data_IF_686103862145
#
_entry.id   IF_686103862145
#
_cell.length_a   1.000
_cell.length_b   1.000
_cell.length_c   1.000
_cell.angle_alpha   90.00
_cell.angle_beta   90.00
_cell.angle_gamma   90.00
#
_symmetry.space_group_name_H-M   'P 1'
#
loop_
_entity.id
_entity.type
_entity.pdbx_description
1 polymer ?
#
# COMPACT_ATOMS: atom_id res chain seq x y z
N UNK A 1 0.13 -11.93 8.79
CA UNK A 1 -1.18 -11.54 9.27
C UNK A 1 -1.00 -10.66 8.43
N UNK A 2 -2.26 -10.23 7.13
CA UNK A 2 -2.61 -9.13 6.40
C UNK A 2 -3.91 -8.24 7.36
N UNK A 3 -3.64 -7.31 6.79
CA UNK A 3 -5.53 -6.25 7.15
C UNK A 3 -5.90 -5.95 5.59
N UNK A 4 -6.67 -7.14 4.95
CA UNK A 4 -6.88 -6.63 3.42
C UNK A 4 -8.24 -5.57 3.79
N UNK A 5 -8.07 -4.33 3.08
CA UNK A 5 -8.75 -3.42 3.33
C UNK A 5 -9.88 -2.82 2.00
N UNK A 6 -10.72 -3.40 1.93
CA UNK A 6 -11.84 -3.12 0.78
C UNK A 6 -12.59 -1.54 0.85
N UNK A 7 -12.17 -0.34 0.03
CA UNK A 7 -12.54 0.44 0.02
C UNK A 7 -13.66 1.25 -1.25
N UNK A 8 -14.99 1.50 -1.18
CA UNK A 8 -15.39 2.20 -2.26
C UNK A 8 -16.11 3.52 -1.96
N UNK A 9 -16.70 4.56 -2.56
CA UNK A 9 -17.05 5.70 -2.13
C UNK A 9 -18.24 6.24 -3.33
N UNK A 10 -18.92 6.92 -2.33
CA UNK A 10 -20.47 7.48 -2.40
C UNK A 10 -20.89 8.68 -2.18
N UNK A 11 -21.61 8.98 -3.23
CA UNK A 11 -22.14 10.16 -3.06
C UNK A 11 -23.66 10.60 -3.59
N UNK A 12 -24.41 10.67 -3.10
CA UNK A 12 -26.02 10.73 -2.27
C UNK A 12 -26.75 9.73 -2.68
N UNK A 13 -25.97 8.25 -1.83
CA UNK A 13 -26.17 7.24 -1.90
C UNK A 13 -26.28 6.48 -3.03
N UNK A 14 -25.36 6.89 -4.00
CA UNK A 14 -25.02 5.75 -5.66
C UNK A 14 -23.45 5.31 -5.53
N UNK A 15 -23.04 4.74 -5.61
CA UNK A 15 -21.90 4.06 -5.40
C UNK A 15 -20.68 4.36 -6.62
N UNK A 16 -19.21 5.37 -6.73
CA UNK A 16 -18.62 5.63 -7.60
C UNK A 16 -17.97 4.98 -8.16
N UNK A 17 -17.68 3.56 -7.76
CA UNK A 17 -16.46 2.93 -8.17
C UNK A 17 -16.69 1.74 -9.56
N UNK A 18 -18.45 1.98 -9.77
CA UNK A 18 -18.60 0.72 -11.14
C UNK A 18 -18.36 1.48 -12.17
N UNK A 19 -18.10 0.89 -13.52
CA UNK A 19 -18.71 1.41 -14.79
C UNK A 19 -18.52 -0.10 -15.72
N UNK A 20 -19.15 -0.23 -16.36
CA UNK A 20 -19.40 -1.81 -17.31
C UNK A 20 -18.56 -1.81 -18.34
N UNK A 21 -17.91 -0.67 -18.87
CA UNK A 21 -17.12 -0.28 -19.98
C UNK A 21 -15.53 -0.91 -19.26
N UNK A 22 -15.25 -0.11 -18.10
CA UNK A 22 -13.67 -0.03 -17.24
C UNK A 22 -13.53 -1.79 -16.96
N UNK A 23 -12.31 -1.93 -17.03
CA UNK A 23 -11.40 -3.09 -16.66
C UNK A 23 -11.86 -3.50 -15.20
N UNK A 24 -12.06 -4.38 -15.17
CA UNK A 24 -12.45 -5.32 -13.86
C UNK A 24 -14.06 -4.63 -13.80
N UNK A 25 -14.77 -3.81 -14.27
CA UNK A 25 -16.05 -3.20 -13.85
C UNK A 25 -15.60 -2.10 -13.02
N UNK A 26 -14.60 -1.34 -13.03
CA UNK A 26 -14.08 -0.14 -12.54
C UNK A 26 -14.39 1.27 -13.07
N UNK A 27 -15.00 2.39 -12.48
CA UNK A 27 -14.78 3.60 -13.21
C UNK A 27 -13.80 4.18 -13.41
N UNK A 28 -13.49 5.36 -14.31
CA UNK A 28 -12.22 6.34 -13.77
C UNK A 28 -12.44 6.95 -12.30
N UNK A 29 -13.13 7.33 -11.72
CA UNK A 29 -13.05 7.76 -10.38
C UNK A 29 -12.20 6.06 -9.44
N UNK A 30 -12.68 4.92 -9.46
CA UNK A 30 -12.00 4.13 -9.04
C UNK A 30 -10.49 3.65 -9.59
N UNK A 31 -10.30 3.58 -10.71
CA UNK A 31 -8.95 3.83 -11.37
C UNK A 31 -7.88 4.95 -11.10
N UNK A 32 -8.46 5.77 -10.73
CA UNK A 32 -7.22 6.86 -10.54
C UNK A 32 -7.49 7.15 -8.58
N UNK A 33 -8.47 6.58 -8.17
CA UNK A 33 -8.09 6.27 -6.68
C UNK A 33 -7.49 5.42 -6.65
N UNK A 34 -7.03 4.05 -7.41
CA UNK A 34 -5.97 3.15 -7.60
C UNK A 34 -4.82 3.76 -7.50
N UNK A 35 -5.17 4.42 -8.71
CA UNK A 35 -3.59 5.26 -9.03
C UNK A 35 -2.65 6.30 -8.11
N UNK A 36 -3.22 6.87 -7.39
CA UNK A 36 -2.99 7.80 -5.91
C UNK A 36 -2.82 6.36 -5.01
N UNK A 37 -3.26 5.41 -4.39
CA UNK A 37 -2.65 4.65 -3.78
C UNK A 37 -1.22 3.31 -3.88
N UNK A 38 -1.28 3.31 -5.33
CA UNK A 38 -0.23 2.29 -5.52
C UNK A 38 1.20 3.80 -5.78
N UNK A 39 0.98 5.19 -6.08
CA UNK A 39 1.31 6.13 -6.64
C UNK A 39 1.90 6.78 -4.86
N UNK A 40 1.26 6.77 -4.13
CA UNK A 40 1.66 6.82 -2.57
C UNK A 40 1.99 5.89 -1.83
N UNK A 41 2.28 4.52 -2.45
CA UNK A 41 2.51 3.57 -1.59
C UNK A 41 3.81 3.63 -0.59
N UNK A 42 4.81 4.04 -1.57
CA UNK A 42 5.91 3.80 -0.66
C UNK A 42 6.17 5.00 0.55
N UNK A 43 5.65 5.84 0.61
CA UNK A 43 5.09 6.74 1.75
C UNK A 43 3.78 6.82 2.71
N UNK A 44 2.75 5.63 2.21
CA UNK A 44 1.81 5.31 2.75
C UNK A 44 1.50 4.35 4.06
N UNK A 45 2.59 3.40 3.58
CA UNK A 45 2.77 2.20 4.04
C UNK A 45 3.61 3.05 5.63
N UNK A 46 4.21 3.79 5.67
CA UNK A 46 4.57 4.32 7.12
C UNK A 46 3.16 4.19 8.09
N UNK A 47 1.82 4.38 7.71
CA UNK A 47 0.65 4.40 8.19
C UNK A 47 0.50 3.03 8.53
N UNK A 48 -0.04 2.85 7.37
CA UNK A 48 -0.82 1.07 6.97
C UNK A 48 0.17 -0.28 7.62
N UNK A 49 1.70 0.19 7.54
CA UNK A 49 2.57 -1.33 7.80
C UNK A 49 3.69 -0.47 8.55
N UNK A 50 3.33 -0.13 10.00
CA UNK A 50 4.12 1.22 10.13
C UNK A 50 5.14 0.11 11.24
N UNK A 51 5.22 -1.11 11.35
CA UNK A 51 6.26 -1.46 12.55
C UNK A 51 7.49 -2.56 11.80
N UNK A 52 8.86 -2.71 12.12
CA UNK A 52 9.48 -3.21 11.85
C UNK A 52 9.63 -4.69 11.21
N UNK A 53 8.49 -5.61 12.02
CA UNK A 53 7.57 -6.49 11.98
C UNK A 53 7.32 -6.57 10.57
N UNK A 54 5.91 -5.72 10.41
CA UNK A 54 5.79 -5.89 9.31
C UNK A 54 6.11 -5.90 7.73
N UNK A 55 7.48 -5.64 7.44
CA UNK A 55 8.60 -5.81 6.59
C UNK A 55 9.41 -7.38 6.68
N UNK A 56 8.93 -8.24 7.98
CA UNK A 56 9.30 -9.60 7.65
C UNK A 56 7.79 -10.14 7.43
N UNK A 57 6.61 -9.64 6.55
CA UNK A 57 5.98 -9.98 5.86
C UNK A 57 6.37 -9.46 4.47
N UNK A 58 6.47 -8.54 3.93
CA UNK A 58 6.57 -7.51 3.03
C UNK A 58 8.04 -8.15 2.34
N UNK A 59 8.13 -9.74 1.89
CA UNK A 59 9.27 -10.20 1.36
C UNK A 59 8.72 -10.66 0.12
N UNK A 60 9.61 -11.00 -0.73
CA UNK A 60 9.16 -11.03 -2.32
C UNK A 60 8.99 -12.68 -1.85
N UNK A 61 8.29 -13.46 -2.10
CA UNK A 61 7.79 -14.92 -2.46
C UNK A 61 7.16 -15.28 -1.36
N UNK A 62 6.39 -15.14 -0.77
CA UNK A 62 5.61 -15.41 -0.03
C UNK A 62 4.30 -14.81 0.48
N UNK A 63 3.69 -14.94 -1.36
CA UNK A 63 2.05 -14.46 -1.50
C UNK A 63 2.09 -12.89 -0.62
N UNK A 64 3.77 -12.16 -0.48
CA UNK A 64 3.17 -10.84 0.01
C UNK A 64 2.73 -9.59 -1.18
N UNK A 65 2.19 -8.56 -0.77
CA UNK A 65 1.46 -7.76 -1.77
C UNK A 65 2.71 -6.83 -1.93
N UNK A 66 4.22 -6.77 -2.86
CA UNK A 66 4.94 -5.92 -2.90
C UNK A 66 5.33 -5.38 -4.17
N UNK A 67 4.63 -6.01 -4.98
CA UNK A 67 4.54 -5.48 -6.74
C UNK A 67 3.36 -4.09 -6.77
N UNK A 68 3.76 -2.97 -6.61
CA UNK A 68 3.28 -1.97 -7.34
C UNK A 68 1.72 -2.16 -8.23
N UNK A 69 1.50 -2.91 -8.52
CA UNK A 69 0.16 -3.30 -9.80
C UNK A 69 -1.12 -3.82 -9.14
N UNK A 70 -2.40 -3.28 -9.59
CA UNK A 70 -3.08 -3.89 -9.68
C UNK A 70 -3.98 -5.09 -10.43
N UNK A 71 -4.86 -6.06 -10.12
CA UNK A 71 -5.72 -6.34 -10.98
C UNK A 71 -6.64 -7.50 -10.19
N UNK A 72 -7.69 -8.02 -10.86
CA UNK A 72 -8.62 -8.65 -10.75
C UNK A 72 -8.49 -10.19 -10.08
N UNK A 73 -7.46 -10.78 -10.79
CA UNK A 73 -7.13 -12.13 -10.23
C UNK A 73 -5.96 -12.40 -9.67
N UNK A 74 -5.05 -11.69 -9.49
CA UNK A 74 -3.30 -11.77 -9.49
C UNK A 74 -3.42 -11.70 -7.52
N UNK A 75 -2.40 -12.43 -6.68
CA UNK A 75 -2.71 -12.32 -5.32
C UNK A 75 -1.79 -11.12 -4.98
N UNK A 76 -0.87 -11.47 -5.43
CA UNK A 76 0.47 -10.68 -5.53
C UNK A 76 0.48 -9.49 -5.28
N UNK A 77 -0.95 -8.87 -5.91
CA UNK A 77 -0.78 -7.57 -6.58
C UNK A 77 -0.87 -6.88 -5.25
N UNK A 78 -0.63 -5.28 -4.91
CA UNK A 78 -0.61 -4.31 -3.58
C UNK A 78 -2.33 -4.63 -3.88
N UNK A 79 -3.12 -3.43 -4.93
CA UNK A 79 -4.75 -3.80 -5.36
C UNK A 79 -5.13 -4.67 -6.09
N UNK A 80 -5.86 -5.54 -5.27
CA UNK A 80 -6.98 -6.49 -6.16
C UNK A 80 -8.36 -5.61 -6.36
N UNK A 81 -8.91 -6.72 -7.51
CA UNK A 81 -10.55 -5.82 -7.51
C UNK A 81 -11.17 -7.36 -7.18
N UNK A 82 -11.95 -7.46 -6.13
CA UNK A 82 -12.78 -8.72 -6.06
C UNK A 82 -13.76 -9.20 -7.23
N UNK A 83 -14.15 -10.25 -7.50
CA UNK A 83 -15.16 -10.72 -8.66
C UNK A 83 -16.56 -10.37 -8.08
N UNK A 84 -17.24 -9.40 -8.45
CA UNK A 84 -18.47 -9.44 -7.75
C UNK A 84 -19.80 -9.11 -8.40
N UNK A 85 -19.31 -9.46 -9.75
CA UNK A 85 -20.13 -9.51 -11.05
C UNK A 85 -20.95 -7.95 -11.67
N UNK A 86 -21.54 -7.97 -11.97
CA UNK A 86 -22.75 -6.74 -12.91
C UNK A 86 -23.21 -5.81 -11.37
N UNK A 87 -23.32 -6.11 -9.85
CA UNK A 87 -23.86 -5.35 -8.96
C UNK A 87 -23.07 -4.17 -9.08
N UNK A 88 -23.60 -2.77 -9.22
CA UNK A 88 -22.95 -1.80 -8.82
C UNK A 88 -22.69 -1.56 -7.23
N UNK A 89 -23.22 -1.58 -6.49
CA UNK A 89 -22.95 -1.61 -5.09
C UNK A 89 -22.37 -2.38 -4.51
N UNK A 90 -21.66 -3.55 -4.71
CA UNK A 90 -20.58 -4.66 -4.79
C UNK A 90 -19.47 -4.17 -5.13
N UNK A 91 -19.12 -3.26 -6.02
CA UNK A 91 -18.02 -2.82 -6.91
C UNK A 91 -16.86 -1.73 -5.72
N UNK A 92 -15.59 -2.92 -5.51
CA UNK A 92 -14.75 -1.90 -3.89
C UNK A 92 -13.48 -2.46 -4.88
N UNK A 93 -12.66 -1.59 -4.28
CA UNK A 93 -11.15 -2.07 -4.19
C UNK A 93 -10.75 -2.61 -3.16
N UNK A 94 -9.66 -3.50 -2.98
CA UNK A 94 -9.26 -4.26 -2.15
C UNK A 94 -7.10 -3.78 -2.17
N UNK A 95 -7.24 -2.99 -1.17
CA UNK A 95 -5.80 -2.87 -0.94
C UNK A 95 -5.25 -3.83 -0.04
N UNK A 96 -4.38 -4.58 -0.49
CA UNK A 96 -3.98 -5.75 0.35
C UNK A 96 -2.84 -5.75 1.81
N UNK A 97 -1.83 -4.89 1.10
CA UNK A 97 -0.60 -4.66 1.78
C UNK A 97 -0.62 -4.21 3.40
N UNK A 98 -1.89 -3.44 3.89
CA UNK A 98 -1.89 -3.07 5.30
C UNK A 98 -1.92 -4.21 6.21
N UNK A 99 -1.09 -4.31 7.46
CA UNK A 99 -1.29 -4.96 8.55
C UNK A 99 -1.59 -4.62 9.48
N UNK A 100 -2.46 -5.42 10.62
CA UNK A 100 -3.40 -5.30 12.09
C UNK A 100 -2.22 -4.41 13.08
N UNK A 101 -0.52 -4.30 12.73
CA UNK A 101 -0.36 -3.23 13.33
C UNK A 101 -0.37 -2.22 13.52
N UNK A 102 -1.14 -1.75 12.42
CA UNK A 102 -1.46 -0.40 12.32
C UNK A 102 -2.62 0.43 13.05
N UNK A 103 -2.34 1.22 13.53
CA UNK A 103 -3.52 2.30 14.00
C UNK A 103 -4.49 2.75 13.18
N UNK A 104 -5.31 1.33 13.03
CA UNK A 104 -6.40 1.67 11.82
C UNK A 104 -7.37 3.02 11.46
N UNK A 105 -7.58 4.10 12.89
CA UNK A 105 -7.44 5.49 12.18
C UNK A 105 -6.88 6.36 11.49
N UNK A 106 -5.46 6.06 11.39
CA UNK A 106 -4.20 6.58 10.52
C UNK A 106 -3.96 5.88 9.45
N UNK A 107 -4.16 4.70 9.71
CA UNK A 107 -4.24 3.58 8.03
C UNK A 107 -5.64 4.21 7.33
N UNK A 108 -6.32 3.77 7.94
CA UNK A 108 -7.77 4.31 6.67
C UNK A 108 -7.76 5.97 6.35
N UNK A 109 -7.48 7.04 6.91
CA UNK A 109 -7.07 7.91 6.99
C UNK A 109 -6.84 8.52 5.72
N UNK A 110 -5.05 7.87 5.82
CA UNK A 110 -4.09 8.18 4.66
C UNK A 110 -4.33 7.11 3.74
N UNK A 111 -5.24 6.15 3.37
CA UNK A 111 -5.61 5.75 2.21
C UNK A 111 -6.33 6.48 1.74
N UNK A 112 -7.66 7.19 2.79
CA UNK A 112 -8.41 7.81 1.83
C UNK A 112 -7.96 8.97 0.98
N UNK A 113 -6.58 9.56 2.08
CA UNK A 113 -6.16 11.06 1.01
C UNK A 113 -5.50 10.42 0.22
N UNK A 114 -4.50 9.32 0.06
CA UNK A 114 -3.56 8.83 -1.30
C UNK A 114 -4.85 9.04 -2.32
N UNK A 115 -6.03 7.76 -2.12
CA UNK A 115 -6.93 7.55 -3.24
C UNK A 115 -7.82 8.86 -3.85
N UNK A 116 -7.83 10.22 -2.49
CA UNK A 116 -8.83 11.03 -3.24
C UNK A 116 -7.57 12.13 -3.66
N UNK A 117 -6.37 12.49 -3.74
CA UNK A 117 -5.03 12.97 -4.51
C UNK A 117 -5.05 12.10 -5.75
N UNK A 118 -4.97 10.81 -5.67
CA UNK A 118 -5.29 9.95 -7.17
C UNK A 118 -6.40 10.41 -8.03
N UNK A 119 -7.69 11.02 -7.52
CA UNK A 119 -8.45 11.30 -8.17
C UNK A 119 -8.30 12.44 -8.92
N UNK A 120 -7.68 13.55 -7.65
CA UNK A 120 -7.84 14.92 -7.99
C UNK A 120 -6.87 15.52 -9.02
N UNK A 121 -5.30 14.48 -9.03
CA UNK A 121 -4.63 14.93 -10.27
C UNK A 121 -4.65 13.65 -11.09
N UNK A 122 -5.72 12.91 -11.21
CA UNK A 122 -6.21 11.88 -12.34
C UNK A 122 -4.68 11.02 -12.43
N UNK A 123 -4.03 10.43 -11.80
CA UNK A 123 -3.24 9.40 -11.35
C UNK A 123 -3.78 8.13 -12.14
N UNK A 124 -2.95 8.20 -13.31
CA UNK A 124 -2.81 6.32 -13.77
C UNK A 124 -2.36 5.69 -13.52
N UNK A 125 -2.88 4.47 -12.74
CA UNK A 125 -2.64 3.09 -12.27
C UNK A 125 -1.39 2.90 -13.09
N UNK A 126 -0.32 1.50 -13.19
CA UNK A 126 0.43 0.81 -14.13
C UNK A 126 -0.55 0.29 -14.84
N UNK A 127 -0.64 -0.42 -15.86
CA UNK A 127 -1.43 -1.11 -16.85
C UNK A 127 -1.29 -2.11 -16.32
N UNK A 128 -2.52 -2.91 -15.77
CA UNK A 128 -2.79 -4.03 -15.27
C UNK A 128 -2.42 -5.47 -15.39
N UNK A 129 -1.94 -6.33 -14.26
CA UNK A 129 -0.88 -7.53 -14.74
C UNK A 129 -1.64 -8.61 -14.06
N UNK A 130 -1.94 -9.64 -15.03
CA UNK A 130 -3.55 -10.11 -15.03
C UNK A 130 -2.85 -11.93 -14.85
N UNK A 131 -1.85 -12.21 -14.33
CA UNK A 131 -0.73 -13.06 -14.01
C UNK A 131 -0.42 -13.36 -12.72
N UNK A 132 -0.35 -14.14 -12.17
CA UNK A 132 0.57 -13.94 -11.12
C UNK A 132 2.11 -14.03 -10.89
N UNK A 133 2.57 -13.11 -10.66
CA UNK A 133 3.60 -12.74 -10.64
C UNK A 133 4.96 -13.30 -10.33
N UNK A 134 4.37 -14.58 -9.33
CA UNK A 134 5.21 -15.42 -8.86
C UNK A 134 5.49 -16.39 -9.85
N UNK A 135 4.71 -16.84 -10.68
CA UNK A 135 5.24 -18.21 -12.00
C UNK A 135 5.74 -17.03 -12.95
N UNK A 136 6.22 -15.50 -13.04
CA UNK A 136 6.69 -14.86 -14.00
C UNK A 136 8.32 -14.86 -13.79
N UNK A 137 9.12 -15.25 -14.87
CA UNK A 137 10.48 -15.53 -14.18
C UNK A 137 10.99 -14.17 -14.43
N UNK A 138 12.08 -13.83 -13.27
CA UNK A 138 12.39 -12.22 -13.15
C UNK A 138 12.67 -10.97 -14.16
N UNK A 139 13.29 -11.52 -15.29
CA UNK A 139 13.42 -10.89 -16.65
C UNK A 139 11.85 -10.71 -17.74
N UNK A 140 10.59 -11.24 -17.25
CA UNK A 140 9.40 -10.81 -16.84
C UNK A 140 8.57 -10.15 -16.14
N UNK A 141 9.27 -9.75 -15.10
CA UNK A 141 8.46 -8.81 -14.19
C UNK A 141 8.66 -8.08 -14.40
N UNK A 142 9.21 -7.25 -15.49
CA UNK A 142 9.23 -6.07 -16.78
C UNK A 142 10.00 -4.75 -15.12
N UNK A 143 9.07 -3.49 -15.38
CA UNK A 143 9.39 -2.12 -14.90
C UNK A 143 8.53 -2.27 -13.75
N UNK A 144 8.20 -3.68 -13.09
CA UNK A 144 7.07 -3.36 -12.01
C UNK A 144 7.51 -3.05 -10.98
N UNK A 145 7.52 -1.54 -10.40
CA UNK A 145 7.99 -0.92 -9.15
C UNK A 145 7.88 -2.13 -7.40
N UNK A 146 8.76 -2.23 -6.58
CA UNK A 146 8.22 -2.52 -5.81
C UNK A 146 7.58 -1.28 -4.35
N UNK A 147 7.00 -1.49 -3.27
CA UNK A 147 7.16 -0.92 -1.77
C UNK A 147 8.72 -1.29 -1.38
N UNK A 148 8.73 -0.52 -0.64
CA UNK A 148 9.91 -0.82 0.31
C UNK A 148 10.07 -1.34 1.11
N UNK A 149 10.98 -1.75 1.31
CA UNK A 149 11.45 -3.67 2.13
C UNK A 149 11.67 -3.26 4.02
N UNK A 150 11.40 -1.82 3.50
CA UNK A 150 11.81 -1.54 5.55
C UNK A 150 11.01 -0.48 6.39
N UNK A 151 10.69 -0.33 7.49
CA UNK A 151 10.40 0.71 8.19
C UNK A 151 11.31 1.91 7.74
N UNK A 152 12.65 1.78 7.77
CA UNK A 152 13.17 3.01 7.85
C UNK A 152 13.38 3.63 6.28
N UNK A 153 13.24 2.74 5.36
CA UNK A 153 13.20 3.05 3.89
C UNK A 153 11.36 4.20 3.80
N UNK A 154 10.46 3.53 4.18
CA UNK A 154 8.97 4.04 4.36
C UNK A 154 8.77 5.27 4.61
N UNK A 155 9.90 5.03 5.88
CA UNK A 155 9.52 6.85 6.77
C UNK A 155 10.31 7.60 6.15
N UNK A 156 11.49 7.59 5.39
CA UNK A 156 12.62 8.43 4.47
C UNK A 156 11.71 8.88 3.33
N UNK A 157 10.51 7.81 3.04
CA UNK A 157 9.22 7.53 1.61
C UNK A 157 8.15 8.80 2.16
N UNK A 158 7.89 8.96 3.36
CA UNK A 158 7.37 9.79 4.08
C UNK A 158 7.67 10.93 4.02
N UNK A 159 8.66 11.11 4.81
CA UNK A 159 9.59 12.66 4.60
C UNK A 159 9.83 13.56 3.70
N UNK A 160 9.89 12.83 2.51
CA UNK A 160 9.62 13.12 0.76
C UNK A 160 8.49 13.11 0.07
N UNK A 161 7.46 12.58 0.44
CA UNK A 161 5.98 12.46 -0.02
C UNK A 161 5.09 12.48 1.10
N UNK A 162 4.41 14.14 1.42
CA UNK A 162 3.65 13.63 2.65
C UNK A 162 2.40 14.73 2.21
N UNK A 163 2.97 15.97 1.45
CA UNK A 163 1.80 16.08 0.97
C UNK A 163 0.43 16.56 0.67
N UNK A 164 0.34 15.06 0.02
CA UNK A 164 -0.97 14.70 -0.63
C UNK A 164 -2.17 14.63 1.51
N UNK A 165 -1.06 14.55 2.30
CA UNK A 165 -1.99 13.62 3.69
C UNK A 165 -2.40 14.84 4.19
N UNK A 166 -1.43 16.67 4.03
CA UNK A 166 -1.80 17.76 4.36
C UNK A 166 -2.99 18.21 4.10
N UNK A 167 -3.52 18.10 2.45
CA UNK A 167 -4.66 18.46 2.47
C UNK A 167 -6.02 18.41 3.37
N UNK A 168 -7.01 19.76 2.94
CA UNK A 168 -7.34 19.96 4.16
C UNK A 168 -7.26 20.00 5.56
N UNK A 169 -6.45 19.82 5.74
CA UNK A 169 -5.31 19.67 7.09
C UNK A 169 -5.78 18.75 8.35
N UNK A 170 -5.93 17.57 7.13
CA UNK A 170 -6.50 16.17 7.84
C UNK A 170 -5.32 15.57 8.58
N UNK A 171 -3.72 15.16 8.13
CA UNK A 171 -2.81 15.40 8.43
C UNK A 171 -1.83 16.69 8.81
N UNK A 172 -1.42 16.91 10.02
CA UNK A 172 -0.43 18.10 10.22
C UNK A 172 0.74 17.62 9.97
N UNK A 173 2.00 18.56 9.96
CA UNK A 173 3.08 18.67 9.96
C UNK A 173 3.80 18.41 11.08
N UNK A 174 2.94 18.71 12.38
CA UNK A 174 3.63 18.03 13.72
C UNK A 174 3.51 16.69 14.06
N UNK A 175 1.86 16.43 13.41
CA UNK A 175 1.84 14.83 13.39
C UNK A 175 2.64 14.15 12.45
N UNK A 176 2.79 14.03 11.66
CA UNK A 176 4.17 13.76 10.36
C UNK A 176 5.24 13.57 11.42
N UNK A 177 6.17 14.97 11.45
CA UNK A 177 7.36 14.79 11.91
C UNK A 177 7.38 14.04 13.03
N UNK A 178 6.30 14.06 14.61
CA UNK A 178 6.18 13.56 15.43
C UNK A 178 6.32 11.94 15.33
N UNK A 179 5.61 11.29 14.33
CA UNK A 179 5.13 10.20 13.94
C UNK A 179 6.61 9.36 13.52
N UNK A 180 7.15 9.94 12.53
CA UNK A 180 8.65 9.44 11.75
C UNK A 180 9.92 9.78 12.82
N UNK A 181 9.62 10.79 13.85
CA UNK A 181 10.93 10.92 15.22
C UNK A 181 9.96 9.35 16.11
N UNK A 182 9.44 9.52 16.39
CA UNK A 182 8.65 7.88 17.56
C UNK A 182 9.01 6.98 16.56
N UNK A 183 8.92 6.45 15.46
CA UNK A 183 9.44 5.68 14.72
C UNK A 183 10.54 5.47 14.74
N UNK A 184 11.33 6.04 14.58
CA UNK A 184 13.15 6.15 14.15
C UNK A 184 12.92 5.06 15.67
N UNK A 185 13.22 5.95 16.92
CA UNK A 185 13.28 6.15 18.09
C UNK A 185 13.11 4.94 19.01
N UNK A 186 11.82 4.39 18.63
CA UNK A 186 11.30 3.65 19.37
C UNK A 186 10.87 2.28 18.76
N UNK A 187 11.14 2.08 17.76
CA UNK A 187 11.29 0.81 16.76
C UNK A 187 12.54 0.56 15.93
N UNK A 188 12.68 1.62 15.17
CA UNK A 188 14.21 1.26 14.10
C UNK A 188 15.30 1.08 14.72
N UNK A 189 15.65 2.06 15.90
CA UNK A 189 17.04 1.97 16.31
C UNK A 189 17.02 0.85 17.39
N UNK A 190 15.88 0.68 18.24
CA UNK A 190 15.84 -0.46 19.22
C UNK A 190 16.21 -1.96 18.83
N UNK A 191 16.02 -2.12 17.42
CA UNK A 191 15.76 -3.50 16.71
C UNK A 191 17.36 -3.26 16.27
N UNK A 192 17.25 -2.32 15.46
CA UNK A 192 19.14 -2.24 14.92
C UNK A 192 20.22 -2.41 15.95
N UNK A 193 20.20 -1.53 16.93
CA UNK A 193 21.34 -1.87 17.80
C UNK A 193 21.14 -3.43 18.45
N UNK A 194 20.41 -4.40 17.95
CA UNK A 194 20.62 -5.60 18.93
C UNK A 194 21.02 -6.62 17.97
N UNK A 195 21.87 -7.56 17.95
CA UNK A 195 22.41 -8.72 17.27
C UNK A 195 21.26 -9.67 17.06
N UNK A 196 21.46 -9.96 16.06
CA UNK A 196 19.84 -11.16 15.90
C UNK A 196 20.47 -12.75 16.12
N UNK A 197 19.61 -13.39 16.64
CA UNK A 197 19.93 -14.95 16.69
C UNK A 197 20.95 -14.99 15.42
N UNK A 198 20.20 -15.01 14.54
CA UNK A 198 21.02 -15.37 12.91
C UNK A 198 22.50 -14.88 12.37
N UNK A 199 22.74 -13.69 13.16
CA UNK A 199 24.15 -13.19 12.91
C UNK A 199 25.34 -14.13 13.48
N UNK A 200 24.82 -14.68 14.69
CA UNK A 200 25.25 -15.74 15.42
C UNK A 200 25.58 -16.89 14.63
N UNK A 201 24.86 -17.56 13.74
CA UNK A 201 24.90 -18.74 13.39
C UNK A 201 25.99 -17.62 11.65
N UNK A 202 25.53 -17.05 11.11
CA UNK A 202 26.13 -16.47 10.09
C UNK A 202 27.67 -15.97 10.42
N UNK A 203 28.14 -15.80 11.52
CA UNK A 203 29.55 -14.73 11.82
C UNK A 203 29.69 -15.09 13.04
N UNK A 204 29.37 -16.38 13.71
CA UNK A 204 30.41 -16.06 15.23
C UNK A 204 31.69 -17.00 14.43
N UNK A 205 32.01 -17.67 13.41
CA UNK A 205 33.25 -18.26 13.40
C UNK A 205 34.11 -17.73 12.40
N UNK A 206 33.53 -16.06 11.89
CA UNK A 206 34.32 -15.69 10.80
C UNK A 206 35.49 -15.13 11.06
#
# INVERSE_FOLDING_TARGET
SGMHTHQSLWLGGEPLFYDETGYAGLSDTARWYIGGLLHHAPSLLAFTNPTVNSYRRLVPGFEAPVNLVYSQRNRSACTRIPVTGSNPKAKRVEFRVPDPSANVYLAFSAMMMAGLDGIKSKIEPPTPIDKDLYDLPPEEWGDVKQVPGSLPAVLDSLEADHDYLLDGGVFTPDLISTWVEWKRANEVDPVRLRPTPHEFAMYYDC
#
